data_IF_858063104116
#
_entry.id   IF_858063104116
#
_cell.length_a   1.000
_cell.length_b   1.000
_cell.length_c   1.000
_cell.angle_alpha   90.00
_cell.angle_beta   90.00
_cell.angle_gamma   90.00
#
_symmetry.space_group_name_H-M   'P 1'
#
loop_
_entity.id
_entity.type
_entity.pdbx_description
1 polymer ?
#
# COMPACT_ATOMS: atom_id res chain seq x y z
N UNK A 1 -2.84 -1.64 -26.82
CA UNK A 1 -1.49 -2.07 -26.49
C UNK A 1 -0.22 -1.57 -26.43
N UNK A 2 0.40 -0.89 -27.89
CA UNK A 2 1.04 -0.50 -28.36
C UNK A 2 1.24 1.32 -27.20
N UNK A 3 0.20 1.91 -27.44
CA UNK A 3 0.44 3.36 -26.61
C UNK A 3 0.54 3.14 -25.53
N UNK A 4 -0.12 2.30 -24.08
CA UNK A 4 0.03 1.90 -22.86
C UNK A 4 1.56 1.73 -22.87
N UNK A 5 2.22 1.12 -23.62
CA UNK A 5 3.37 0.90 -23.55
C UNK A 5 4.50 1.63 -23.24
N UNK A 6 4.26 2.23 -24.44
CA UNK A 6 4.78 3.44 -24.91
C UNK A 6 4.78 4.80 -23.55
N UNK A 7 3.42 4.53 -23.35
CA UNK A 7 3.09 5.70 -22.94
C UNK A 7 3.95 5.72 -21.21
N UNK A 8 3.80 4.49 -20.31
CA UNK A 8 4.43 4.13 -19.56
C UNK A 8 5.78 4.28 -19.61
N UNK A 9 6.65 3.67 -20.60
CA UNK A 9 8.13 3.96 -20.54
C UNK A 9 8.39 5.22 -20.82
N UNK A 10 7.61 6.37 -21.64
CA UNK A 10 7.88 7.80 -21.73
C UNK A 10 7.89 8.25 -20.38
N UNK A 11 6.61 8.18 -19.31
CA UNK A 11 6.36 8.72 -18.35
C UNK A 11 7.82 8.18 -17.00
N UNK A 12 7.89 7.05 -16.95
CA UNK A 12 9.23 6.24 -16.39
C UNK A 12 10.48 7.03 -16.58
N UNK A 13 10.87 6.93 -17.91
CA UNK A 13 11.84 8.52 -18.16
C UNK A 13 12.13 9.39 -17.61
N UNK A 14 10.76 9.74 -17.98
CA UNK A 14 10.76 11.30 -17.43
C UNK A 14 10.71 11.46 -15.85
N UNK A 15 10.22 10.75 -15.06
CA UNK A 15 10.23 10.95 -13.45
C UNK A 15 11.44 10.52 -12.96
N UNK A 16 13.23 9.93 -13.38
CA UNK A 16 14.06 9.70 -13.39
C UNK A 16 14.99 10.73 -13.79
N UNK A 17 14.66 11.42 -14.76
CA UNK A 17 15.40 12.41 -15.66
C UNK A 17 15.19 14.02 -15.03
N UNK A 18 13.82 13.99 -14.82
CA UNK A 18 13.41 15.29 -14.65
C UNK A 18 12.19 15.85 -13.59
N UNK A 19 12.41 16.67 -12.74
CA UNK A 19 11.48 17.22 -11.54
C UNK A 19 10.96 18.30 -11.64
N UNK A 20 9.55 18.47 -12.79
CA UNK A 20 9.28 19.62 -12.92
C UNK A 20 7.65 19.81 -12.43
N UNK A 21 6.84 20.28 -12.50
CA UNK A 21 5.54 20.20 -12.14
C UNK A 21 4.91 19.92 -13.00
N UNK A 22 5.03 19.55 -14.32
CA UNK A 22 4.76 18.81 -15.98
C UNK A 22 4.71 17.56 -15.57
N UNK A 23 5.98 17.11 -15.36
CA UNK A 23 6.43 15.82 -14.84
C UNK A 23 5.57 15.03 -13.41
N UNK A 24 5.58 15.83 -12.25
CA UNK A 24 4.70 15.56 -11.32
C UNK A 24 2.98 15.26 -11.98
N UNK A 25 2.46 16.35 -12.67
CA UNK A 25 0.99 16.17 -12.81
C UNK A 25 1.30 15.29 -13.93
N UNK A 26 1.72 14.44 -14.59
CA UNK A 26 1.51 13.83 -15.54
C UNK A 26 1.67 12.62 -14.88
N UNK A 27 2.74 12.23 -14.14
CA UNK A 27 2.52 10.97 -13.18
C UNK A 27 1.35 10.86 -12.17
N UNK A 28 1.28 11.71 -11.68
CA UNK A 28 0.05 11.60 -10.95
C UNK A 28 -1.63 11.65 -11.39
N UNK A 29 -1.64 11.86 -13.10
CA UNK A 29 -2.55 11.43 -13.91
C UNK A 29 -2.79 9.67 -14.51
N UNK A 30 -1.35 9.49 -14.47
CA UNK A 30 -0.98 8.18 -15.01
C UNK A 30 -1.19 7.68 -13.92
N UNK A 31 -1.21 7.41 -12.90
CA UNK A 31 -1.75 6.76 -11.35
C UNK A 31 -3.04 7.06 -11.31
N UNK A 32 -3.33 7.89 -11.65
CA UNK A 32 -5.08 8.24 -11.50
C UNK A 32 -6.09 7.51 -12.70
N UNK A 33 -5.16 6.99 -13.76
CA UNK A 33 -5.97 6.64 -14.88
C UNK A 33 -5.75 4.98 -14.94
N UNK A 34 -4.99 4.92 -14.29
CA UNK A 34 -4.50 3.42 -14.02
C UNK A 34 -5.25 2.73 -13.22
N UNK A 35 -5.71 3.39 -12.07
CA UNK A 35 -6.63 3.06 -10.60
C UNK A 35 -8.08 3.45 -10.88
N UNK A 36 -8.18 3.98 -11.31
CA UNK A 36 -9.74 4.12 -11.72
C UNK A 36 -10.36 3.40 -13.12
N UNK A 37 -9.56 3.21 -14.51
CA UNK A 37 -9.84 2.30 -15.31
C UNK A 37 -9.64 1.21 -15.24
N UNK A 38 -8.79 0.35 -14.64
CA UNK A 38 -8.75 -0.80 -14.84
C UNK A 38 -9.81 -2.03 -14.48
N UNK A 39 -9.74 -2.68 -15.57
CA UNK A 39 -11.00 -4.09 -16.14
C UNK A 39 -10.47 -5.49 -15.92
N UNK A 40 -9.42 -6.08 -15.27
CA UNK A 40 -9.24 -7.28 -15.00
C UNK A 40 -10.03 -8.14 -14.94
N UNK A 41 -10.55 -9.37 -15.87
CA UNK A 41 -12.03 -9.90 -15.81
C UNK A 41 -12.13 -10.37 -14.77
N UNK A 42 -11.64 -10.92 -13.37
CA UNK A 42 -12.04 -11.72 -12.49
C UNK A 42 -12.67 -10.74 -11.40
N UNK A 43 -11.64 -9.97 -11.07
CA UNK A 43 -12.36 -8.91 -9.74
C UNK A 43 -13.31 -8.41 -9.83
N UNK A 44 -12.50 -7.77 -11.23
CA UNK A 44 -13.75 -6.70 -11.55
C UNK A 44 -14.95 -6.87 -11.95
N UNK A 45 -15.46 -8.45 -12.34
CA UNK A 45 -16.67 -8.58 -12.99
C UNK A 45 -17.53 -9.01 -11.50
N UNK A 46 -16.79 -9.24 -10.34
CA UNK A 46 -17.49 -9.71 -8.84
C UNK A 46 -17.97 -8.68 -8.31
N UNK A 47 -16.98 -7.52 -8.71
CA UNK A 47 -17.47 -5.89 -7.71
C UNK A 47 -18.77 -5.13 -8.07
N UNK A 48 -18.58 -5.39 -9.75
CA UNK A 48 -19.81 -4.96 -10.57
C UNK A 48 -20.83 -5.64 -9.98
N UNK A 49 -21.14 -6.84 -10.12
CA UNK A 49 -22.29 -7.79 -9.52
C UNK A 49 -22.54 -7.65 -8.31
N UNK A 50 -21.37 -7.42 -7.40
CA UNK A 50 -22.09 -6.68 -6.14
C UNK A 50 -22.62 -5.70 -6.24
N UNK A 51 -22.00 -4.75 -6.68
CA UNK A 51 -22.97 -3.40 -6.81
C UNK A 51 -23.95 -3.22 -7.43
N UNK A 52 -24.34 -4.17 -8.37
CA UNK A 52 -25.68 -4.16 -9.09
C UNK A 52 -26.65 -5.27 -8.19
N UNK A 53 -26.48 -5.61 -7.52
CA UNK A 53 -26.74 -6.56 -6.42
C UNK A 53 -27.85 -5.29 -5.61
N UNK A 54 -26.97 -4.93 -4.83
CA UNK A 54 -26.85 -3.44 -4.12
C UNK A 54 -28.27 -2.58 -4.35
N UNK A 55 -27.97 -2.29 -5.77
CA UNK A 55 -28.91 -1.91 -6.62
C UNK A 55 -30.06 -2.05 -7.12
N UNK A 56 -30.10 -3.24 -7.21
CA UNK A 56 -31.62 -3.90 -7.07
C UNK A 56 -32.16 -4.15 -5.67
N UNK A 57 -31.69 -4.06 -4.49
CA UNK A 57 -32.45 -3.65 -3.24
C UNK A 57 -32.11 -5.28 -2.78
N UNK A 58 -31.28 -6.14 -3.23
CA UNK A 58 -30.77 -7.34 -2.62
C UNK A 58 -30.07 -7.41 -1.14
N UNK A 59 -30.08 -6.39 -0.52
CA UNK A 59 -29.30 -6.10 0.47
C UNK A 59 -28.25 -7.14 1.36
N UNK A 60 -29.48 -8.19 1.83
CA UNK A 60 -29.33 -9.51 2.60
C UNK A 60 -28.11 -10.41 2.06
N UNK A 61 -27.88 -10.08 0.18
CA UNK A 61 -26.96 -10.69 -0.10
C UNK A 61 -25.39 -10.83 0.14
N UNK A 62 -25.18 -9.50 0.96
CA UNK A 62 -24.14 -9.03 1.27
C UNK A 62 -23.74 -8.74 2.73
N UNK A 63 -24.56 -9.40 3.53
CA UNK A 63 -24.35 -9.98 5.04
C UNK A 63 -23.15 -10.68 4.43
N UNK A 64 -21.94 -10.67 4.95
CA UNK A 64 -20.46 -10.68 5.24
C UNK A 64 -19.63 -9.77 4.44
N UNK A 65 -19.87 -8.64 3.74
CA UNK A 65 -19.28 -7.60 3.18
C UNK A 65 -18.45 -6.83 3.95
N UNK A 66 -17.32 -5.77 3.67
CA UNK A 66 -16.78 -5.13 4.43
C UNK A 66 -17.62 -3.43 4.36
N UNK A 67 -18.48 -3.07 5.69
CA UNK A 67 -19.71 -2.15 5.88
C UNK A 67 -18.98 -0.61 4.84
N UNK A 68 -17.86 0.00 4.59
CA UNK A 68 -17.57 0.87 3.60
C UNK A 68 -18.04 0.55 2.45
N UNK A 69 -17.55 -0.34 1.95
CA UNK A 69 -17.92 -0.92 0.49
C UNK A 69 -19.65 -1.22 0.01
N UNK A 70 -20.09 -1.83 1.30
CA UNK A 70 -21.34 -1.48 0.95
C UNK A 70 -22.07 -0.03 1.11
N UNK A 71 -21.76 0.81 1.64
CA UNK A 71 -21.84 1.62 1.92
C UNK A 71 -21.74 2.59 0.02
N UNK A 72 -20.05 2.30 0.01
CA UNK A 72 -19.64 3.10 -1.40
C UNK A 72 -21.24 2.23 -2.70
N UNK A 73 -21.77 0.79 -2.36
CA UNK A 73 -22.62 0.52 -3.49
C UNK A 73 -23.73 0.95 -3.08
N UNK A 74 -24.40 1.17 -1.75
CA UNK A 74 -25.40 2.24 -1.75
C UNK A 74 -25.61 3.31 -2.30
N UNK A 75 -24.54 4.09 -2.01
CA UNK A 75 -24.32 5.40 -2.14
C UNK A 75 -24.25 5.72 -3.80
N UNK A 76 -23.48 4.83 -4.45
CA UNK A 76 -23.08 5.38 -6.21
C UNK A 76 -24.60 4.66 -6.79
N UNK A 77 -25.24 3.66 -6.56
CA UNK A 77 -26.36 3.51 -7.02
C UNK A 77 -27.59 4.52 -6.27
N UNK A 78 -27.64 4.94 -5.29
CA UNK A 78 -28.42 6.11 -4.80
C UNK A 78 -28.74 7.14 -5.76
N UNK A 79 -27.06 7.82 -6.19
CA UNK A 79 -27.19 8.74 -7.24
C UNK A 79 -27.46 8.36 -9.05
N UNK A 80 -27.52 7.37 -9.16
CA UNK A 80 -27.81 6.71 -10.32
C UNK A 80 -26.37 6.20 -10.85
N UNK A 81 -25.16 6.43 -10.60
CA UNK A 81 -23.97 6.24 -11.07
C UNK A 81 -23.45 4.50 -11.31
N UNK A 82 -22.97 4.03 -12.44
CA UNK A 82 -22.46 3.32 -13.00
C UNK A 82 -20.77 3.06 -11.85
N UNK A 83 -20.71 1.50 -11.67
CA UNK A 83 -19.74 1.13 -11.09
C UNK A 83 -18.32 2.16 -11.05
N UNK A 84 -17.74 1.96 -12.68
CA UNK A 84 -17.21 2.59 -13.21
C UNK A 84 -16.91 3.89 -12.23
N UNK A 85 -17.71 4.65 -12.74
CA UNK A 85 -17.99 6.48 -12.53
C UNK A 85 -17.72 6.27 -10.57
N UNK A 86 -18.56 5.67 -10.27
CA UNK A 86 -18.43 5.16 -8.54
C UNK A 86 -16.74 5.20 -8.50
N UNK A 87 -16.03 4.27 -9.10
CA UNK A 87 -14.90 4.20 -8.64
C UNK A 87 -13.90 5.10 -8.54
N UNK A 88 -14.23 5.60 -10.27
CA UNK A 88 -13.48 6.79 -10.24
C UNK A 88 -13.77 7.89 -9.69
N UNK A 89 -14.60 8.25 -9.50
CA UNK A 89 -14.65 9.32 -7.91
C UNK A 89 -13.72 8.91 -6.77
N UNK A 90 -13.93 7.97 -6.29
CA UNK A 90 -13.03 6.95 -4.95
C UNK A 90 -11.86 7.04 -5.56
N UNK A 91 -11.45 6.52 -6.49
CA UNK A 91 -9.95 6.61 -7.01
C UNK A 91 -9.06 8.02 -6.74
N UNK A 92 -10.21 9.44 -6.93
CA UNK A 92 -9.39 10.42 -6.33
C UNK A 92 -8.94 10.49 -5.71
N UNK A 93 -9.83 10.24 -4.20
CA UNK A 93 -9.50 10.37 -2.89
C UNK A 93 -7.85 9.36 -2.58
N UNK A 94 -8.06 8.31 -3.42
CA UNK A 94 -7.13 7.28 -3.48
C UNK A 94 -5.67 7.68 -3.64
N UNK A 95 -5.60 8.35 -4.99
CA UNK A 95 -4.95 9.47 -5.41
C UNK A 95 -4.39 10.57 -4.79
N UNK A 96 -5.42 10.92 -4.22
CA UNK A 96 -5.10 12.59 -3.15
C UNK A 96 -4.13 11.98 -2.19
N UNK A 97 -4.76 10.49 -1.32
CA UNK A 97 -3.86 9.96 -0.18
C UNK A 97 -2.01 9.86 -0.72
N UNK A 98 -2.31 9.08 -1.62
CA UNK A 98 -1.11 9.00 -1.90
C UNK A 98 -0.15 9.87 -2.34
N UNK A 99 -0.77 10.96 -3.04
CA UNK A 99 -0.17 12.43 -3.57
C UNK A 99 0.09 13.24 -2.41
N UNK A 100 -0.38 13.44 -1.92
CA UNK A 100 -0.33 14.18 -0.09
C UNK A 100 0.46 13.32 1.07
N UNK A 101 0.47 12.28 1.13
CA UNK A 101 1.76 11.55 1.42
C UNK A 101 2.89 11.81 1.26
N UNK A 102 2.95 11.68 0.00
CA UNK A 102 4.51 11.79 -0.49
C UNK A 102 4.80 12.93 -0.28
N UNK A 103 4.00 13.75 -0.54
CA UNK A 103 4.35 15.73 -0.32
C UNK A 103 4.60 15.73 1.07
N UNK A 104 4.21 15.49 2.43
CA UNK A 104 4.91 15.23 3.39
C UNK A 104 6.39 15.36 3.53
N UNK A 105 6.64 14.18 3.03
CA UNK A 105 8.30 14.31 2.96
C UNK A 105 9.46 14.41 1.93
N UNK A 106 8.84 14.73 0.28
CA UNK A 106 9.80 14.84 -0.43
C UNK A 106 8.50 15.51 -1.27
N UNK A 107 9.98 16.55 -2.43
CA UNK A 107 8.81 17.34 -3.43
C UNK A 107 9.64 16.02 -4.61
N UNK A 108 10.02 15.59 -4.44
CA UNK A 108 9.99 14.32 -5.98
C UNK A 108 9.19 13.43 -6.26
N UNK A 109 7.89 14.20 -6.26
CA UNK A 109 6.62 12.90 -6.07
C UNK A 109 6.51 12.11 -7.52
N UNK A 110 7.00 12.61 -8.57
CA UNK A 110 6.93 11.90 -10.03
C UNK A 110 7.99 10.53 -9.59
N UNK A 111 9.04 10.80 -9.18
CA UNK A 111 10.07 9.93 -8.70
C UNK A 111 9.37 8.68 -7.73
N UNK A 112 8.98 9.06 -6.66
CA UNK A 112 8.07 7.64 -5.70
C UNK A 112 6.69 7.53 -6.82
N UNK A 113 5.95 7.53 -7.31
CA UNK A 113 4.82 7.71 -8.21
C UNK A 113 5.67 6.29 -9.25
N UNK A 114 6.74 6.81 -9.75
CA UNK A 114 7.51 6.04 -10.92
C UNK A 114 7.96 4.68 -10.13
N UNK A 115 8.39 4.31 -9.09
CA UNK A 115 8.53 3.11 -8.49
C UNK A 115 7.39 2.93 -8.11
N UNK A 116 6.62 3.28 -7.63
CA UNK A 116 4.85 2.85 -6.79
C UNK A 116 4.19 1.85 -8.34
N UNK A 117 4.21 2.57 -9.37
CA UNK A 117 3.72 2.41 -10.47
C UNK A 117 4.36 1.33 -11.32
N UNK A 118 5.66 1.28 -11.04
CA UNK A 118 6.51 -0.49 -11.80
C UNK A 118 6.29 -1.43 -10.76
N UNK A 119 6.07 -1.11 -9.44
CA UNK A 119 5.26 -2.25 -8.72
C UNK A 119 5.11 -1.83 -6.77
N UNK A 120 3.84 -1.78 -6.51
CA UNK A 120 2.75 -2.49 -6.50
C UNK A 120 1.71 -1.26 -7.52
N UNK A 121 1.79 -0.73 -7.72
CA UNK A 121 0.62 -0.21 -7.87
C UNK A 121 -0.30 -0.96 -8.98
N UNK A 122 0.38 -1.63 -9.99
CA UNK A 122 -0.33 -2.35 -10.98
C UNK A 122 -1.06 -3.18 -10.41
N UNK A 123 -0.19 -4.09 -9.53
CA UNK A 123 -1.00 -5.48 -8.92
C UNK A 123 -2.29 -4.93 -7.90
N UNK A 124 -1.97 -3.81 -7.58
CA UNK A 124 -2.75 -3.26 -6.36
C UNK A 124 -4.38 -2.35 -7.33
N UNK A 125 -4.13 -2.30 -8.70
CA UNK A 125 -4.95 -1.59 -9.34
C UNK A 125 -6.57 -2.46 -9.25
N UNK A 126 -5.99 -4.13 -10.35
CA UNK A 126 -7.23 -4.31 -9.89
C UNK A 126 -8.33 -4.78 -8.58
N UNK A 127 -7.37 -4.19 -7.35
CA UNK A 127 -8.39 -4.55 -6.10
C UNK A 127 -9.16 -3.49 -5.66
N UNK A 128 -10.25 -2.96 -5.93
CA UNK A 128 -10.58 -2.12 -5.17
C UNK A 128 -10.88 -2.06 -4.18
N UNK A 129 -11.29 -2.79 -3.08
CA UNK A 129 -11.65 -2.56 -1.43
C UNK A 129 -9.77 -2.71 -0.89
N UNK A 130 -8.81 -3.51 -1.22
CA UNK A 130 -7.81 -2.93 -0.47
C UNK A 130 -6.96 -1.90 -1.23
N UNK A 131 -7.18 -1.91 -2.35
CA UNK A 131 -6.54 -0.53 -2.96
C UNK A 131 -7.14 0.81 -1.58
N UNK A 132 -8.59 0.93 -1.82
CA UNK A 132 -9.13 1.72 -1.31
C UNK A 132 -8.69 1.95 0.38
N UNK A 133 -8.49 0.87 1.08
CA UNK A 133 -8.27 0.39 2.34
C UNK A 133 -6.53 0.84 2.56
N UNK A 134 -5.85 0.42 1.88
CA UNK A 134 -4.19 0.83 1.33
C UNK A 134 -4.12 2.36 1.45
N UNK A 135 -4.42 2.72 0.67
CA UNK A 135 -4.57 4.48 0.43
C UNK A 135 -5.15 5.34 1.64
N UNK A 136 -6.39 4.96 2.53
CA UNK A 136 -6.22 5.36 3.67
C UNK A 136 -5.04 5.39 4.84
N UNK A 137 -4.27 3.71 4.76
CA UNK A 137 -3.32 3.40 5.42
C UNK A 137 -1.89 4.50 5.39
N UNK A 138 -1.74 4.58 3.75
CA UNK A 138 -0.91 5.48 3.38
C UNK A 138 -0.77 6.37 3.90
N UNK A 139 -2.07 7.22 3.86
CA UNK A 139 -2.50 8.69 4.20
C UNK A 139 -2.38 8.41 6.07
N UNK A 140 -2.75 7.61 6.61
CA UNK A 140 -2.23 7.60 8.32
C UNK A 140 -0.82 7.77 8.54
N UNK A 141 -0.07 6.96 7.64
CA UNK A 141 1.58 6.83 8.25
C UNK A 141 2.08 7.99 8.58
N UNK A 142 1.78 9.00 7.80
CA UNK A 142 2.99 10.43 8.91
C UNK A 142 2.62 10.85 9.84
N UNK A 143 1.06 10.55 10.70
CA UNK A 143 1.02 10.58 12.04
C UNK A 143 1.65 10.31 13.14
N UNK A 144 1.56 8.36 12.60
CA UNK A 144 2.58 7.16 13.24
C UNK A 144 4.48 7.91 13.13
N UNK A 145 4.85 8.23 12.24
CA UNK A 145 6.13 8.60 12.00
C UNK A 145 6.44 10.21 12.37
N UNK A 146 5.22 10.72 12.58
CA UNK A 146 5.22 11.88 13.64
C UNK A 146 5.90 11.51 14.68
N UNK A 147 4.44 10.60 15.55
CA UNK A 147 5.11 10.14 17.27
C UNK A 147 5.59 10.72 18.15
N UNK A 148 5.27 12.14 18.11
CA UNK A 148 5.69 12.72 18.96
C UNK A 148 4.39 13.01 20.63
N UNK A 149 3.16 12.53 20.19
CA UNK A 149 2.32 12.93 21.20
C UNK A 149 1.41 11.66 20.95
N UNK A 150 0.45 11.41 22.12
CA UNK A 150 -0.27 10.54 22.17
C UNK A 150 -1.65 10.45 21.16
N UNK A 151 -2.01 11.61 20.24
CA UNK A 151 -2.84 12.10 19.63
C UNK A 151 -2.52 11.27 17.90
N UNK A 152 -0.89 11.63 17.86
CA UNK A 152 -0.66 10.44 16.48
C UNK A 152 -1.41 9.33 16.46
N UNK A 153 -0.31 8.78 17.65
CA UNK A 153 -0.85 7.42 17.53
C UNK A 153 -2.04 6.92 17.94
N UNK A 154 -3.30 7.49 18.41
CA UNK A 154 -4.72 8.06 18.06
C UNK A 154 -5.08 7.74 16.94
N UNK A 155 -4.75 9.23 16.55
CA UNK A 155 -5.01 9.45 14.74
C UNK A 155 -4.86 8.11 13.84
N UNK A 156 -3.64 8.24 13.90
CA UNK A 156 -3.27 6.68 13.36
C UNK A 156 -4.27 5.35 13.41
N UNK A 157 -4.42 5.23 14.90
CA UNK A 157 -5.34 3.88 15.08
C UNK A 157 -6.63 3.95 14.72
N UNK A 158 -7.01 5.45 14.58
CA UNK A 158 -8.75 5.91 14.34
C UNK A 158 -8.76 5.28 12.56
N UNK A 159 -7.26 5.85 12.06
CA UNK A 159 -7.40 5.67 10.24
C UNK A 159 -7.19 4.61 10.07
N UNK A 160 -6.53 3.32 10.51
CA UNK A 160 -6.87 2.09 10.40
C UNK A 160 -7.57 1.38 10.57
N UNK A 161 -8.78 2.07 11.75
CA UNK A 161 -9.74 1.27 11.95
C UNK A 161 -10.89 1.33 10.76
N UNK A 162 -10.72 2.76 10.12
CA UNK A 162 -11.45 3.20 9.34
C UNK A 162 -10.99 2.30 7.66
N UNK A 163 -9.63 2.16 7.55
CA UNK A 163 -9.11 1.63 6.70
C UNK A 163 -9.89 -0.05 6.70
N UNK A 164 -10.13 -0.94 7.99
CA UNK A 164 -10.31 -1.99 8.17
C UNK A 164 -11.79 -2.40 7.62
N UNK A 165 -12.78 -1.13 7.61
CA UNK A 165 -14.36 -1.16 7.07
C UNK A 165 -14.20 -1.10 5.57
N UNK A 166 -12.92 -0.59 5.31
CA UNK A 166 -12.69 -0.71 3.54
C UNK A 166 -12.17 -2.65 3.37
N UNK A 167 -11.21 -2.89 3.73
CA UNK A 167 -11.16 -4.05 3.69
C UNK A 167 -10.38 -4.44 5.08
N UNK A 168 -10.93 -5.72 5.22
CA UNK A 168 -10.51 -6.40 7.13
C UNK A 168 -8.99 -6.56 7.36
N UNK A 169 -7.91 -7.12 6.15
CA UNK A 169 -6.74 -7.03 6.50
C UNK A 169 -5.92 -5.75 7.11
N UNK A 170 -6.38 -4.51 6.76
CA UNK A 170 -5.65 -3.72 7.18
C UNK A 170 -5.51 -3.56 8.40
N UNK A 171 -6.54 -4.35 9.68
CA UNK A 171 -6.53 -4.12 10.91
C UNK A 171 -4.99 -4.41 11.13
N UNK A 172 -4.45 -5.24 10.70
CA UNK A 172 -2.90 -5.52 11.19
C UNK A 172 -1.99 -4.65 11.15
N UNK A 173 -1.78 -3.39 10.39
CA UNK A 173 -1.48 -1.93 10.52
C UNK A 173 -1.45 -1.59 11.75
N UNK A 174 -2.47 -1.87 12.80
CA UNK A 174 -2.08 -1.23 14.01
C UNK A 174 -1.05 -2.09 15.08
N UNK A 175 -0.54 -3.05 14.35
CA UNK A 175 0.79 -3.82 14.60
C UNK A 175 1.79 -2.40 14.85
N UNK A 176 1.56 -1.78 14.19
CA UNK A 176 3.22 -0.39 13.94
C UNK A 176 2.89 0.86 15.27
N UNK A 177 2.09 0.49 15.76
CA UNK A 177 1.99 0.97 16.99
C UNK A 177 2.41 0.64 18.29
N UNK A 178 3.63 -0.18 17.56
CA UNK A 178 4.69 -0.85 18.69
C UNK A 178 5.73 0.25 18.46
N UNK A 179 6.25 1.46 17.32
CA UNK A 179 6.61 2.38 17.01
C UNK A 179 6.83 3.24 18.19
N UNK A 180 5.54 3.45 19.63
CA UNK A 180 5.45 4.09 20.37
C UNK A 180 7.11 3.42 21.69
N UNK A 181 7.59 2.50 21.38
CA UNK A 181 8.55 1.97 22.25
C UNK A 181 9.60 2.77 21.24
N UNK A 182 10.34 3.93 22.21
CA UNK A 182 11.41 4.84 21.60
C UNK A 182 12.81 3.78 21.67
N UNK A 183 13.05 2.61 22.05
CA UNK A 183 14.26 2.11 22.73
C UNK A 183 14.09 1.05 21.00
N UNK A 184 15.00 1.09 20.12
CA UNK A 184 15.29 0.41 18.86
C UNK A 184 15.35 -1.33 19.58
N UNK A 185 16.40 -1.68 20.79
CA UNK A 185 16.76 -3.01 20.92
C UNK A 185 15.48 -3.22 21.53
N UNK A 186 14.97 -2.41 22.55
CA UNK A 186 13.73 -3.39 23.07
C UNK A 186 12.71 -3.61 22.11
N UNK A 187 12.63 -2.94 21.20
CA UNK A 187 11.42 -2.77 19.79
C UNK A 187 11.86 -4.03 19.48
N UNK A 188 13.25 -4.38 19.08
CA UNK A 188 13.53 -5.46 18.30
C UNK A 188 13.35 -6.82 19.15
N UNK A 189 13.58 -6.66 20.43
CA UNK A 189 13.93 -8.11 21.06
C UNK A 189 11.83 -8.19 21.51
N UNK A 190 11.24 -7.13 22.07
CA UNK A 190 9.49 -7.34 21.93
C UNK A 190 9.17 -7.94 20.30
N UNK A 191 9.56 -6.94 19.20
CA UNK A 191 9.12 -7.98 17.85
C UNK A 191 9.75 -8.94 17.89
N UNK A 192 10.77 -10.01 18.33
CA UNK A 192 11.68 -11.00 18.10
C UNK A 192 10.72 -12.10 18.47
N UNK A 193 10.60 -11.71 19.70
CA UNK A 193 9.72 -12.04 20.98
C UNK A 193 8.11 -12.66 20.70
N UNK A 194 7.46 -11.67 20.27
CA UNK A 194 6.00 -11.83 19.43
C UNK A 194 6.15 -13.11 18.19
N UNK A 195 7.61 -12.35 17.28
CA UNK A 195 7.85 -13.70 16.16
C UNK A 195 7.59 -14.60 16.61
N UNK A 196 8.12 -15.13 17.46
CA UNK A 196 8.57 -16.63 17.99
C UNK A 196 7.40 -17.17 18.45
N UNK A 197 6.38 -16.36 19.86
CA UNK A 197 5.26 -16.96 19.65
C UNK A 197 4.43 -16.86 18.62
N UNK A 198 4.21 -15.87 17.94
CA UNK A 198 2.88 -16.42 16.72
C UNK A 198 3.69 -17.48 16.13
N UNK A 199 4.62 -17.84 15.80
CA UNK A 199 5.39 -18.79 14.52
C UNK A 199 4.89 -20.44 15.63
N UNK A 200 4.93 -20.11 16.99
CA UNK A 200 5.08 -21.59 17.69
C UNK A 200 3.58 -21.58 17.78
N UNK A 201 2.95 -20.77 18.21
CA UNK A 201 1.13 -20.93 18.24
C UNK A 201 0.45 -20.92 16.47
N UNK A 202 1.27 -20.83 15.71
CA UNK A 202 1.09 -20.76 14.23
C UNK A 202 0.84 -22.17 14.01
N UNK A 203 1.33 -23.42 14.52
CA UNK A 203 1.43 -24.82 14.60
C UNK A 203 0.51 -25.59 15.36
N UNK A 204 -0.04 -24.97 16.35
CA UNK A 204 -1.71 -25.10 17.15
C UNK A 204 -2.46 -24.68 16.40
N UNK A 205 -3.65 -24.82 17.14
CA UNK A 205 -4.91 -24.42 16.09
C UNK A 205 -5.58 -22.87 16.95
N UNK A 206 -4.74 -22.39 18.05
CA UNK A 206 -4.55 -21.79 19.17
C UNK A 206 -4.98 -20.18 17.89
N UNK A 207 -3.92 -19.89 17.38
CA UNK A 207 -3.90 -18.68 16.43
C UNK A 207 -4.91 -18.76 15.66
N UNK A 208 -5.38 -19.74 15.00
CA UNK A 208 -6.28 -19.96 14.29
C UNK A 208 -7.70 -19.27 14.61
N UNK A 209 -8.01 -20.15 16.19
CA UNK A 209 -9.42 -19.89 17.14
C UNK A 209 -9.23 -18.25 17.50
N UNK A 210 -8.34 -17.75 17.45
CA UNK A 210 -8.16 -16.09 17.82
C UNK A 210 -8.75 -15.41 16.68
N UNK A 211 -7.83 -15.70 15.76
CA UNK A 211 -8.03 -14.84 14.23
C UNK A 211 -9.44 -15.38 13.51
N UNK A 212 -10.02 -16.59 13.64
CA UNK A 212 -11.64 -16.98 13.47
C UNK A 212 -12.53 -15.80 14.28
N UNK A 213 -11.98 -14.82 15.32
CA UNK A 213 -13.30 -13.97 16.00
C UNK A 213 -13.05 -12.64 15.13
N UNK A 214 -11.94 -12.67 14.21
CA UNK A 214 -11.92 -11.53 13.23
C UNK A 214 -13.01 -11.80 12.13
N UNK A 215 -13.45 -10.81 11.81
CA UNK A 215 -14.59 -10.62 10.95
C UNK A 215 -14.06 -11.15 8.95
N UNK A 216 -13.40 -11.80 9.24
CA UNK A 216 -12.94 -12.71 7.93
C UNK A 216 -13.40 -13.65 7.66
N UNK A 217 -14.32 -13.80 6.38
CA UNK A 217 -15.30 -14.32 5.94
C UNK A 217 -14.27 -15.65 5.62
N UNK A 218 -15.14 -17.02 5.92
CA UNK A 218 -14.32 -18.07 6.13
C UNK A 218 -14.16 -18.81 4.07
N UNK A 219 -14.91 -18.20 3.52
CA UNK A 219 -15.22 -18.30 2.18
C UNK A 219 -13.59 -17.76 1.47
N UNK A 220 -13.07 -16.79 2.16
CA UNK A 220 -12.10 -16.55 1.29
C UNK A 220 -10.42 -16.97 1.87
N UNK A 221 -10.83 -17.33 3.15
CA UNK A 221 -9.80 -18.34 3.87
C UNK A 221 -9.56 -19.35 2.84
N UNK A 222 -10.79 -20.34 2.23
CA UNK A 222 -10.99 -21.61 1.44
C UNK A 222 -10.36 -21.25 0.12
N UNK A 223 -10.54 -20.10 -1.02
CA UNK A 223 -10.43 -19.50 -2.06
C UNK A 223 -8.89 -19.22 -2.01
N UNK A 224 -8.56 -18.99 -0.90
CA UNK A 224 -6.51 -18.40 -0.87
C UNK A 224 -6.08 -19.51 -0.49
N UNK A 225 -6.45 -20.39 0.13
CA UNK A 225 -5.69 -21.57 0.77
C UNK A 225 -5.64 -22.68 -0.72
N UNK A 226 -6.17 -22.54 -1.68
CA UNK A 226 -6.08 -23.47 -2.51
C UNK A 226 -5.09 -22.63 -3.81
N UNK A 227 -4.48 -21.21 -3.65
CA UNK A 227 -3.61 -20.91 -4.34
C UNK A 227 -1.81 -21.28 -4.33
N UNK A 228 -1.38 -20.73 -5.02
CA UNK A 228 0.30 -20.82 -4.98
C UNK A 228 0.79 -20.39 -3.88
N UNK A 229 0.07 -18.90 -3.40
CA UNK A 229 0.05 -18.02 -2.94
C UNK A 229 0.43 -18.59 -1.19
N UNK A 230 -0.66 -19.54 -1.02
CA UNK A 230 -0.61 -20.46 0.23
C UNK A 230 0.24 -21.46 0.86
N UNK A 231 1.02 -22.39 -0.47
CA UNK A 231 2.05 -23.24 -0.04
C UNK A 231 3.10 -22.61 0.13
N UNK A 232 4.08 -23.86 0.58
CA UNK A 232 5.71 -23.37 1.34
C UNK A 232 6.30 -22.20 0.40
N UNK A 233 6.07 -22.71 -1.02
CA UNK A 233 7.24 -21.70 -2.00
C UNK A 233 6.38 -20.22 -2.06
N UNK A 234 4.77 -19.95 -1.84
CA UNK A 234 4.58 -18.58 -1.78
C UNK A 234 5.08 -18.11 -0.68
N UNK A 235 5.32 -18.94 0.82
CA UNK A 235 5.99 -18.51 2.01
C UNK A 235 6.87 -17.43 1.52
N UNK A 236 7.72 -18.76 1.17
CA UNK A 236 9.32 -18.50 0.88
C UNK A 236 9.39 -16.99 -0.22
N UNK A 237 8.54 -16.93 -1.20
CA UNK A 237 8.71 -15.92 -2.10
C UNK A 237 8.52 -14.62 -1.12
N UNK A 238 7.37 -14.32 -0.06
CA UNK A 238 7.07 -13.17 0.38
C UNK A 238 7.87 -13.19 1.54
N UNK A 239 8.97 -14.13 2.21
CA UNK A 239 10.10 -13.90 2.94
C UNK A 239 10.78 -13.41 2.48
N UNK A 240 11.60 -13.70 1.12
CA UNK A 240 12.20 -13.43 0.85
C UNK A 240 11.80 -11.47 -0.03
N UNK A 241 11.08 -11.37 -0.34
CA UNK A 241 9.89 -10.05 -0.64
C UNK A 241 10.42 -9.19 0.67
N UNK A 242 9.87 -10.14 1.70
CA UNK A 242 10.06 -9.01 2.91
C UNK A 242 11.92 -8.55 3.19
N UNK A 243 12.49 -9.71 2.67
CA UNK A 243 14.04 -9.33 3.45
C UNK A 243 14.46 -8.18 2.30
N UNK A 244 14.52 -8.00 1.59
CA UNK A 244 14.71 -6.95 0.27
C UNK A 244 14.50 -5.58 0.63
N UNK A 245 13.24 -5.86 1.09
CA UNK A 245 12.26 -4.63 1.60
C UNK A 245 13.18 -4.15 3.12
N UNK A 246 13.38 -5.21 3.93
CA UNK A 246 14.32 -5.00 5.20
C UNK A 246 15.58 -4.26 4.54
N UNK A 247 16.18 -5.22 4.16
CA UNK A 247 17.79 -4.73 3.58
C UNK A 247 17.62 -3.40 2.98
N UNK A 248 16.86 -2.93 2.11
CA UNK A 248 16.29 -1.19 1.49
C UNK A 248 16.07 -0.69 2.75
N UNK A 249 15.65 -0.90 3.53
CA UNK A 249 15.34 0.26 5.10
C UNK A 249 16.51 0.34 6.20
N UNK A 250 17.16 -0.83 5.77
CA UNK A 250 18.78 -0.90 6.42
C UNK A 250 19.44 -0.21 5.96
N UNK A 251 19.97 -0.13 4.71
CA UNK A 251 20.67 0.84 3.83
C UNK A 251 20.71 1.73 3.84
N UNK A 252 18.79 2.22 3.90
CA UNK A 252 18.41 4.33 4.05
C UNK A 252 18.73 4.51 5.30
N UNK A 253 18.45 3.71 6.27
CA UNK A 253 19.06 4.10 7.77
C UNK A 253 20.48 4.13 8.05
N UNK A 254 21.52 3.60 7.54
CA UNK A 254 22.78 3.55 7.75
C UNK A 254 22.63 5.07 6.96
N UNK A 255 22.80 4.90 5.58
CA UNK A 255 23.11 6.35 5.00
C UNK A 255 22.46 7.55 4.97
N UNK A 256 21.45 7.85 5.89
CA UNK A 256 20.77 8.64 6.36
C UNK A 256 21.20 9.47 7.85
N UNK A 257 22.60 8.48 8.24
CA UNK A 257 23.02 8.58 9.73
C UNK A 257 23.31 10.16 10.01
N UNK A 258 24.24 10.55 8.81
CA UNK A 258 24.64 11.81 8.67
C UNK A 258 24.06 13.46 8.37
N UNK A 259 22.61 12.86 8.13
CA UNK A 259 21.49 13.72 7.88
C UNK A 259 20.72 13.95 8.99
N UNK A 260 20.29 12.82 9.51
CA UNK A 260 19.43 12.80 10.75
C UNK A 260 20.36 13.31 12.08
N UNK A 261 21.55 13.36 12.18
CA UNK A 261 22.09 14.44 13.34
C UNK A 261 22.15 15.82 13.51
N UNK A 262 21.63 16.23 12.62
CA UNK A 262 21.02 17.66 12.35
C UNK A 262 19.78 17.85 13.47
N UNK A 263 19.67 18.51 14.34
CA UNK A 263 19.04 19.04 14.99
C UNK A 263 17.49 19.18 14.35
N UNK A 264 16.50 18.40 14.70
CA UNK A 264 15.38 19.06 14.57
C UNK A 264 14.70 19.46 15.71
N UNK A 265 14.04 21.03 15.07
CA UNK A 265 13.15 21.78 16.40
C UNK A 265 12.10 20.93 16.50
N UNK A 266 11.76 20.89 17.97
CA UNK A 266 11.13 19.94 18.38
C UNK A 266 9.55 20.12 18.30
N UNK A 267 8.25 19.66 17.51
CA UNK A 267 7.11 20.28 17.45
C UNK A 267 6.74 20.99 18.70
N UNK A 268 6.52 22.09 18.66
CA UNK A 268 5.65 22.44 20.25
C UNK A 268 4.32 21.99 20.47
N UNK A 269 3.79 21.60 19.16
CA UNK A 269 1.87 21.47 19.17
C UNK A 269 1.30 20.29 18.44
N UNK A 270 0.64 19.61 18.71
CA UNK A 270 -0.05 18.49 17.22
C UNK A 270 -0.72 19.33 16.71
N UNK A 271 -0.60 18.99 15.54
CA UNK A 271 -1.73 19.32 14.65
C UNK A 271 -2.20 18.47 13.81
N UNK A 272 -3.69 18.39 13.48
CA UNK A 272 -3.76 17.31 12.75
C UNK A 272 -3.51 17.90 10.67
N UNK A 273 -3.62 19.51 10.73
CA UNK A 273 -2.98 19.54 9.52
C UNK A 273 -1.20 19.37 9.40
N UNK A 274 -0.96 18.03 8.53
CA UNK A 274 0.37 17.53 8.19
C UNK A 274 1.42 18.71 7.97
N UNK A 275 1.11 19.26 6.73
CA UNK A 275 1.65 20.00 5.81
C UNK A 275 2.57 21.13 6.55
N UNK A 276 1.73 21.41 7.83
CA UNK A 276 2.43 22.50 8.89
C UNK A 276 3.61 22.09 9.17
N UNK A 277 4.35 21.29 9.35
CA UNK A 277 5.30 20.59 9.52
C UNK A 277 6.39 20.81 8.54
N UNK A 278 7.39 21.05 9.01
CA UNK A 278 8.58 21.43 7.79
C UNK A 278 8.75 19.51 6.91
N UNK A 279 9.01 19.61 5.57
CA UNK A 279 9.31 18.34 5.01
C UNK A 279 10.19 18.39 5.48
N UNK A 280 12.02 18.55 5.52
CA UNK A 280 12.79 17.86 5.98
C UNK A 280 12.66 17.66 7.05
N UNK A 281 11.95 18.07 8.39
CA UNK A 281 12.44 17.17 9.45
C UNK A 281 10.95 16.16 9.81
N UNK A 282 9.95 15.83 8.87
CA UNK A 282 9.19 14.87 8.38
C UNK A 282 10.40 13.68 7.73
N UNK A 283 10.81 13.85 7.03
CA UNK A 283 11.96 13.40 6.26
C UNK A 283 12.78 12.52 7.35
N UNK A 284 13.83 13.82 8.30
CA UNK A 284 14.21 12.90 9.18
C UNK A 284 13.24 12.08 10.31
N UNK A 285 12.46 12.38 10.52
CA UNK A 285 11.77 11.38 11.53
C UNK A 285 11.67 9.86 10.41
N UNK A 286 11.37 10.00 9.30
CA UNK A 286 10.79 8.53 8.37
C UNK A 286 12.01 7.95 8.55
N UNK A 287 13.34 8.68 8.33
CA UNK A 287 14.79 7.85 8.02
C UNK A 287 14.72 7.27 9.65
N UNK A 288 14.82 8.33 10.75
CA UNK A 288 14.80 7.26 11.92
C UNK A 288 13.72 6.25 12.62
N UNK A 289 12.45 6.35 11.88
CA UNK A 289 12.07 4.96 12.15
C UNK A 289 11.83 4.20 11.20
N UNK A 290 12.36 4.57 10.07
CA UNK A 290 11.74 3.52 8.74
C UNK A 290 12.50 1.57 9.06
N UNK A 291 14.19 2.05 10.13
CA UNK A 291 13.67 0.80 10.12
C UNK A 291 13.64 -0.29 11.41
N UNK A 292 13.05 0.58 12.16
CA UNK A 292 11.74 0.11 12.99
C UNK A 292 10.49 -0.35 12.26
N UNK A 293 9.99 0.21 11.47
CA UNK A 293 8.80 -0.04 11.00
C UNK A 293 8.97 -1.26 10.16
N UNK A 294 10.38 -1.70 9.28
CA UNK A 294 10.30 -3.18 8.28
C UNK A 294 10.50 -3.97 9.51
N UNK A 295 11.39 -3.62 10.77
CA UNK A 295 11.26 -5.21 11.85
C UNK A 295 10.02 -5.12 12.66
N UNK A 296 8.84 -4.61 12.27
CA UNK A 296 8.03 -4.72 13.32
C UNK A 296 6.65 -5.66 12.22
N UNK A 297 7.46 -5.08 10.32
CA UNK A 297 6.25 -5.48 9.39
C UNK A 297 6.99 -7.13 9.55
N UNK A 298 8.18 -7.65 9.87
CA UNK A 298 8.20 -8.80 9.79
C UNK A 298 7.06 -9.72 10.85
N UNK A 299 6.52 -9.71 11.75
CA UNK A 299 5.38 -10.04 12.33
C UNK A 299 3.98 -10.07 11.49
N UNK A 300 4.09 -9.62 10.29
CA UNK A 300 3.04 -9.80 9.19
C UNK A 300 3.49 -11.25 7.94
N UNK A 301 4.93 -11.81 8.08
CA UNK A 301 5.07 -13.04 7.50
C UNK A 301 4.19 -14.00 8.36
N UNK A 302 4.34 -14.05 9.82
CA UNK A 302 3.95 -15.06 10.31
C UNK A 302 2.09 -14.64 10.15
N UNK A 303 1.39 -14.05 10.14
CA UNK A 303 0.14 -13.67 10.10
C UNK A 303 -0.45 -14.37 8.38
N UNK A 304 0.86 -13.90 7.66
CA UNK A 304 0.46 -14.15 6.13
C UNK A 304 0.26 -16.03 6.07
N UNK A 305 0.65 -16.65 7.03
CA UNK A 305 0.45 -18.19 7.20
C UNK A 305 -0.98 -18.53 7.25
N UNK A 306 -2.03 -17.61 7.98
CA UNK A 306 -3.25 -17.82 8.08
C UNK A 306 -3.97 -17.16 7.07
N UNK A 307 -3.98 -16.03 6.88
CA UNK A 307 -4.34 -15.29 5.39
C UNK A 307 -3.37 -14.73 4.37
N UNK A 308 -3.11 -15.84 3.22
CA UNK A 308 -3.18 -15.03 2.20
C UNK A 308 -2.90 -13.37 2.09
N UNK A 309 -4.26 -12.87 2.22
CA UNK A 309 -4.40 -11.66 2.04
C UNK A 309 -3.65 -10.53 2.43
N UNK A 310 -3.16 -11.14 3.77
CA UNK A 310 -1.70 -10.29 4.24
C UNK A 310 -0.38 -10.39 3.54
N UNK A 311 -0.47 -11.02 2.46
CA UNK A 311 0.80 -10.75 1.19
C UNK A 311 1.00 -9.48 1.09
N UNK A 312 -0.25 -8.91 0.35
CA UNK A 312 -0.61 -7.47 0.02
C UNK A 312 -0.35 -6.32 0.82
N UNK A 313 -0.26 -6.79 2.28
CA UNK A 313 -0.08 -5.77 3.11
C UNK A 313 1.43 -4.87 3.02
N UNK A 314 2.64 -5.74 2.36
CA UNK A 314 3.87 -5.79 2.19
C UNK A 314 3.88 -4.50 0.98
N UNK A 315 3.05 -4.11 0.47
CA UNK A 315 3.45 -2.85 -0.32
C UNK A 315 3.17 -2.21 0.54
N UNK A 316 1.82 -1.95 1.13
CA UNK A 316 2.48 -0.13 1.77
C UNK A 316 3.86 0.51 2.51
N UNK A 317 4.63 -1.28 2.87
CA UNK A 317 6.01 -1.05 3.42
C UNK A 317 6.66 -0.98 2.64
N UNK A 318 6.51 -1.56 1.01
CA UNK A 318 7.47 -1.42 0.01
C UNK A 318 7.49 0.44 -0.66
N UNK A 319 6.08 0.91 -0.44
CA UNK A 319 5.91 2.43 -0.64
C UNK A 319 6.60 3.35 0.17
N UNK A 320 6.32 3.16 1.48
CA UNK A 320 7.01 3.61 2.80
C UNK A 320 8.24 3.74 2.10
N UNK A 321 8.63 2.57 2.22
CA UNK A 321 10.87 2.94 1.86
C UNK A 321 11.23 3.56 0.47
N UNK A 322 10.14 3.77 -0.42
CA UNK A 322 10.13 4.51 -1.97
C UNK A 322 10.32 5.88 -1.34
N UNK A 323 9.87 6.27 -0.55
CA UNK A 323 8.94 7.82 -0.32
C UNK A 323 10.91 8.22 0.44
N UNK A 324 11.22 7.23 1.49
CA UNK A 324 12.23 7.38 2.50
C UNK A 324 13.56 7.31 1.17
N UNK A 325 13.55 6.62 0.68
CA UNK A 325 14.30 6.10 -0.59
C UNK A 325 14.53 7.63 -1.42
N UNK A 326 13.90 8.03 -2.02
CA UNK A 326 13.62 9.48 -2.91
C UNK A 326 13.88 10.88 -1.94
N UNK A 327 13.43 10.62 -0.50
CA UNK A 327 13.57 11.79 0.28
C UNK A 327 15.30 12.22 0.42
N UNK A 328 15.49 10.55 1.23
CA UNK A 328 17.43 10.64 1.28
C UNK A 328 17.84 10.94 -0.03
N UNK A 329 17.43 10.33 -1.49
CA UNK A 329 18.08 11.32 -2.85
C UNK A 329 18.05 12.91 -2.63
N UNK A 330 17.23 13.29 -2.79
CA UNK A 330 16.63 14.79 -1.98
C UNK A 330 17.61 15.60 -1.27
N UNK A 331 17.85 14.65 -0.76
CA UNK A 331 18.54 15.77 0.68
C UNK A 331 20.07 14.97 0.45
N UNK A 332 21.03 14.05 0.05
CA UNK A 332 22.04 13.71 0.09
C UNK A 332 23.02 13.89 -1.22
N UNK A 333 22.00 13.82 -2.17
CA UNK A 333 22.58 13.77 -3.93
C UNK A 333 22.55 12.45 -4.48
N UNK A 334 23.10 11.35 -3.00
CA UNK A 334 23.57 10.21 -3.55
C UNK A 334 22.43 9.00 -4.44
N UNK A 335 22.95 9.20 -5.71
CA UNK A 335 22.41 8.51 -6.84
C UNK A 335 22.51 6.68 -6.11
N UNK A 336 23.43 6.04 -5.52
CA UNK A 336 23.11 4.68 -5.24
C UNK A 336 22.41 4.27 -4.53
N UNK A 337 21.57 5.32 -3.78
CA UNK A 337 20.53 5.22 -2.57
C UNK A 337 18.79 4.74 -4.41
N UNK A 338 18.99 5.66 -5.37
CA UNK A 338 18.34 5.48 -5.76
C UNK A 338 17.90 4.59 -6.68
N UNK A 339 19.81 3.91 -6.99
CA UNK A 339 19.90 2.47 -7.72
C UNK A 339 18.94 1.49 -6.76
N UNK A 340 19.47 1.46 -5.71
CA UNK A 340 19.04 0.13 -4.75
C UNK A 340 17.81 0.09 -4.60
N UNK A 341 16.61 1.12 -4.64
CA UNK A 341 15.48 1.27 -4.49
C UNK A 341 14.95 0.99 -5.90
N UNK A 342 15.70 1.06 -6.75
CA UNK A 342 14.86 0.40 -8.27
C UNK A 342 15.64 -0.84 -8.74
N UNK A 343 16.57 -1.52 -8.24
CA UNK A 343 16.94 -2.78 -7.89
C UNK A 343 15.99 -3.57 -6.85
N UNK A 344 15.61 -2.97 -6.05
CA UNK A 344 14.82 -3.69 -5.16
C UNK A 344 12.93 -3.67 -5.03
N UNK A 345 12.90 -2.45 -6.02
CA UNK A 345 11.44 -2.68 -7.10
C UNK A 345 11.18 -4.04 -7.88
N UNK A 346 12.24 -3.83 -8.89
CA UNK A 346 12.23 -4.70 -9.96
C UNK A 346 12.59 -6.50 -9.33
N UNK A 347 13.24 -6.36 -8.19
CA UNK A 347 13.73 -7.83 -7.49
C UNK A 347 12.17 -8.23 -7.12
N UNK A 348 11.18 -7.07 -6.31
CA UNK A 348 10.07 -7.66 -5.21
C UNK A 348 8.85 -7.89 -6.55
N UNK A 349 8.93 -7.17 -7.76
CA UNK A 349 7.89 -7.68 -8.76
C UNK A 349 8.29 -8.70 -9.33
N UNK A 350 9.47 -9.06 -9.77
CA UNK A 350 9.70 -10.40 -10.17
C UNK A 350 9.62 -11.71 -9.56
N UNK A 351 9.91 -11.27 -8.18
CA UNK A 351 9.34 -12.60 -7.18
C UNK A 351 7.51 -12.62 -7.35
N UNK A 352 6.85 -11.79 -6.89
CA UNK A 352 5.68 -11.20 -7.16
C UNK A 352 4.86 -12.20 -8.58
N UNK A 353 5.43 -11.65 -9.59
CA UNK A 353 5.28 -12.66 -10.83
C UNK A 353 5.83 -14.23 -11.04
N UNK A 354 6.54 -14.55 -10.38
CA UNK A 354 7.33 -16.06 -10.21
C UNK A 354 6.36 -16.70 -9.18
N UNK A 355 5.72 -16.04 -8.46
CA UNK A 355 4.77 -16.51 -7.55
C UNK A 355 3.21 -17.49 -8.11
N UNK A 356 2.67 -16.77 -9.28
CA UNK A 356 1.84 -17.54 -9.70
C UNK A 356 1.46 -16.64 -11.26
N UNK A 357 1.06 -17.75 -11.78
CA UNK A 357 0.14 -17.31 -13.20
C UNK A 357 -0.35 -16.34 -13.62
N UNK A 358 -1.33 -16.03 -12.45
CA UNK A 358 -2.67 -15.54 -12.41
C UNK A 358 -1.88 -13.79 -11.91
N UNK A 359 -0.55 -13.59 -11.62
CA UNK A 359 -0.12 -12.58 -11.79
C UNK A 359 0.27 -11.86 -12.93
N UNK A 360 1.05 -12.50 -13.64
CA UNK A 360 1.33 -12.66 -14.97
C UNK A 360 0.18 -12.10 -15.74
N UNK A 361 -0.87 -13.12 -15.27
CA UNK A 361 -1.96 -12.27 -16.74
C UNK A 361 -2.95 -11.40 -16.20
N UNK A 362 -2.44 -10.57 -15.06
CA UNK A 362 -3.11 -9.42 -14.00
C UNK A 362 -1.89 -8.13 -14.60
N UNK A 363 -0.48 -8.39 -14.73
CA UNK A 363 0.07 -7.75 -15.33
C UNK A 363 -0.13 -7.24 -16.84
N UNK A 364 -0.06 -8.51 -17.34
CA UNK A 364 -0.44 -7.96 -18.80
C UNK A 364 -1.86 -7.73 -19.53
N UNK A 365 -2.99 -7.85 -18.61
CA UNK A 365 -4.16 -7.08 -18.74
C UNK A 365 -3.95 -5.55 -18.95
N UNK A 366 -3.28 -5.06 -18.20
CA UNK A 366 -3.44 -3.52 -18.13
C UNK A 366 -2.01 -3.20 -19.36
N UNK A 367 -1.91 -4.03 -20.28
CA UNK A 367 -1.36 -3.73 -21.63
C UNK A 367 -2.33 -3.99 -22.64
N UNK A 368 -3.06 -5.18 -22.74
CA UNK A 368 -3.73 -6.09 -23.26
C UNK A 368 -5.09 -4.93 -23.62
N UNK A 369 -5.84 -5.03 -22.74
CA UNK A 369 -7.44 -4.11 -22.06
C UNK A 369 -7.07 -2.97 -22.03
N UNK A 370 -6.02 -2.44 -20.98
CA UNK A 370 -5.50 -1.12 -21.29
C UNK A 370 -6.27 -0.05 -20.38
N UNK A 371 -6.16 0.40 -19.28
CA UNK A 371 -6.43 1.48 -18.98
C UNK A 371 -6.61 2.85 -19.60
N UNK A 372 -5.98 2.77 -20.58
CA UNK A 372 -6.20 4.63 -21.37
C UNK A 372 -7.27 3.72 -22.87
N UNK A 373 -7.34 2.80 -22.92
CA UNK A 373 -8.09 2.44 -23.68
C UNK A 373 -9.69 1.77 -23.40
N UNK A 374 -9.79 1.88 -22.06
CA UNK A 374 -10.70 1.68 -20.75
C UNK A 374 -11.25 3.26 -20.86
N UNK A 375 -10.49 4.06 -20.43
CA UNK A 375 -10.59 5.65 -20.39
C UNK A 375 -11.60 6.17 -21.65
N UNK A 376 -10.94 5.78 -22.67
CA UNK A 376 -11.50 6.02 -23.87
C UNK A 376 -13.15 5.09 -24.35
N UNK A 377 -13.14 4.31 -24.06
CA UNK A 377 -14.43 3.58 -24.10
C UNK A 377 -15.63 4.30 -22.76
N UNK A 378 -15.10 4.58 -21.49
CA UNK A 378 -16.08 5.24 -21.00
C UNK A 378 -16.34 6.59 -21.16
N UNK A 379 -15.58 7.12 -22.10
CA UNK A 379 -16.28 8.60 -22.55
C UNK A 379 -17.21 8.46 -23.68
N UNK A 380 -17.38 7.39 -24.51
CA UNK A 380 -17.69 7.57 -25.88
C UNK A 380 -19.27 6.77 -25.53
N UNK A 381 -19.30 6.31 -24.48
CA UNK A 381 -20.47 5.52 -23.54
C UNK A 381 -21.02 6.17 -22.78
N UNK A 382 -20.97 7.63 -22.04
CA UNK A 382 -21.56 8.95 -21.90
C UNK A 382 -22.14 9.66 -22.84
#
# INVERSE_FOLDING_TARGET
>A
MELTIVYIIIVLLLAFTSNNKGVNILLVLTLYLLLAFEHSDQDYLVYVKSYDTVGAGNILELLGYEPSFFLFCMLGNKYGLSFDAARAIICLFEVFAIWSTIKVFTNKIACVIALFLIFPATADAELFRWLAGMCVVIFALPYLIRGESKWDYLMYSSLVVIATTLHTSCLFFILYNLLCIKDRKILSIVVLIAFIVLFVTAQTRLLYKIIAFLPIPDTLNDKFQLTGESNIFGLIGLTIRYFFVLSLGYFIYIKSYFIAKKSIKSFEHFSFNRFKYPQYEMSVLLFNKLFSINIISLLLIVIAIYTPQVQRLFHVLLFINYVAAVSLYKESKNKSVLTVAFLCCIITLLLHLINGEQNVAILLSHFKEGFLVNLISCINNW
#
